data_IF_056508716933
#
_entry.id   IF_056508716933
#
_cell.length_a   1.000
_cell.length_b   1.000
_cell.length_c   1.000
_cell.angle_alpha   90.00
_cell.angle_beta   90.00
_cell.angle_gamma   90.00
#
_symmetry.space_group_name_H-M   'P 1'
#
loop_
_entity.id
_entity.type
_entity.pdbx_description
1 polymer ?
#
# COMPACT_ATOMS: atom_id res chain seq x y z
N UNK A 1 1.77 -26.75 -8.40
CA UNK A 1 1.34 -25.30 -8.22
C UNK A 1 0.44 -25.47 -9.64
N UNK A 2 -1.11 -25.14 -9.76
CA UNK A 2 -2.10 -25.08 -10.51
C UNK A 2 -2.59 -24.24 -10.64
N UNK A 3 -2.92 -23.12 -11.33
CA UNK A 3 -4.27 -21.66 -10.89
C UNK A 3 -3.79 -20.80 -11.41
N UNK A 4 -4.48 -20.13 -11.40
CA UNK A 4 -4.42 -18.27 -11.63
C UNK A 4 -4.33 -17.32 -10.99
N UNK A 5 -3.41 -16.87 -10.49
CA UNK A 5 -3.84 -15.64 -9.69
C UNK A 5 -3.72 -14.08 -10.28
N UNK A 6 -4.54 -13.39 -9.56
CA UNK A 6 -5.12 -12.15 -10.05
C UNK A 6 -4.30 -10.61 -8.94
N UNK A 7 -4.25 -9.65 -9.41
CA UNK A 7 -3.46 -8.73 -8.86
C UNK A 7 -2.37 -9.19 -8.09
N UNK A 8 -1.50 -9.31 -9.19
CA UNK A 8 0.00 -9.79 -8.85
C UNK A 8 0.68 -8.74 -9.48
N UNK A 9 0.81 -7.53 -7.97
CA UNK A 9 1.46 -6.58 -7.97
C UNK A 9 3.13 -7.02 -7.92
N UNK A 10 3.92 -6.67 -8.85
CA UNK A 10 5.19 -6.20 -8.95
C UNK A 10 5.89 -7.34 -9.71
N UNK A 11 4.84 -8.38 -10.23
CA UNK A 11 5.67 -10.07 -10.42
C UNK A 11 6.18 -9.92 -11.83
N UNK A 12 5.63 -8.96 -12.94
CA UNK A 12 6.56 -8.82 -13.79
C UNK A 12 8.03 -8.41 -13.31
N UNK A 13 8.42 -8.02 -12.29
CA UNK A 13 9.98 -7.36 -12.30
C UNK A 13 10.39 -8.25 -10.90
N UNK A 14 9.45 -9.33 -10.37
CA UNK A 14 10.27 -9.81 -9.31
C UNK A 14 10.71 -11.59 -9.76
N UNK A 15 11.93 -11.71 -9.16
CA UNK A 15 12.72 -13.04 -9.46
C UNK A 15 12.22 -13.91 -9.11
N UNK A 16 11.47 -14.02 -7.56
CA UNK A 16 11.03 -14.81 -6.74
C UNK A 16 9.44 -14.52 -6.56
N UNK A 17 8.40 -15.17 -6.98
CA UNK A 17 6.98 -14.71 -7.08
C UNK A 17 6.30 -15.38 -6.02
N UNK A 18 5.74 -14.64 -4.45
CA UNK A 18 5.34 -15.30 -3.62
C UNK A 18 3.46 -15.86 -3.96
N UNK A 19 3.48 -16.46 -3.82
CA UNK A 19 1.96 -17.11 -4.27
C UNK A 19 1.52 -18.24 -3.35
N UNK A 20 0.58 -17.28 -2.17
CA UNK A 20 -0.60 -18.51 -1.61
C UNK A 20 -1.13 -19.62 -2.42
N UNK A 21 -1.06 -20.48 -2.34
CA UNK A 21 -1.57 -21.45 -2.59
C UNK A 21 -2.41 -22.56 -0.74
N UNK A 22 -2.91 -23.15 -1.38
CA UNK A 22 -3.79 -24.32 -0.68
C UNK A 22 -3.69 -26.03 -0.98
N UNK A 23 -3.24 -26.36 -0.37
CA UNK A 23 -2.64 -28.11 -0.56
C UNK A 23 -4.39 -28.73 -0.44
N UNK A 24 -3.72 -29.59 -0.79
CA UNK A 24 -5.14 -31.13 -0.74
C UNK A 24 -6.02 -31.35 0.64
N UNK A 25 -5.33 -30.67 2.15
CA UNK A 25 -5.87 -31.02 2.80
C UNK A 25 -6.55 -29.49 3.63
N UNK A 26 -6.31 -28.55 2.67
CA UNK A 26 -7.07 -27.47 2.59
C UNK A 26 -6.02 -26.13 3.38
N UNK A 27 -5.06 -26.67 3.65
CA UNK A 27 -3.88 -25.76 4.87
C UNK A 27 -3.32 -24.48 3.63
N UNK A 28 -3.27 -23.96 4.33
CA UNK A 28 -2.68 -22.38 3.47
C UNK A 28 -1.12 -22.12 3.64
N UNK A 29 -0.47 -22.19 2.58
CA UNK A 29 1.04 -21.89 2.45
C UNK A 29 1.56 -20.69 1.70
N UNK A 30 2.63 -20.44 1.39
CA UNK A 30 3.05 -19.23 0.85
C UNK A 30 4.32 -19.68 -0.04
N UNK A 31 4.31 -19.91 -1.40
CA UNK A 31 5.17 -20.43 -1.80
C UNK A 31 6.18 -19.20 -2.97
N UNK A 32 7.14 -19.24 -2.61
CA UNK A 32 8.00 -18.31 -3.60
C UNK A 32 8.26 -19.02 -4.90
N UNK A 33 8.08 -18.80 -5.83
CA UNK A 33 8.06 -19.42 -7.32
C UNK A 33 9.38 -18.87 -7.89
N UNK A 34 10.09 -19.51 -8.33
CA UNK A 34 11.49 -18.52 -9.25
C UNK A 34 10.50 -18.46 -10.34
N UNK A 35 10.58 -16.75 -11.06
CA UNK A 35 10.44 -17.01 -12.01
C UNK A 35 10.12 -17.34 -13.60
N UNK A 36 11.70 -17.94 -13.02
CA UNK A 36 11.74 -18.60 -14.77
C UNK A 36 10.91 -20.40 -14.19
N UNK A 37 10.28 -20.81 -13.66
CA UNK A 37 10.01 -22.03 -13.32
C UNK A 37 9.49 -22.77 -14.69
N UNK A 38 9.17 -23.81 -14.83
CA UNK A 38 8.51 -24.50 -16.33
C UNK A 38 7.24 -24.00 -15.47
N UNK A 39 6.07 -23.89 -16.41
CA UNK A 39 4.29 -23.78 -16.43
C UNK A 39 4.03 -22.56 -16.14
N UNK A 40 5.11 -21.57 -15.41
CA UNK A 40 4.81 -20.08 -14.82
C UNK A 40 4.69 -19.05 -16.12
N UNK A 41 3.83 -18.28 -15.97
CA UNK A 41 3.41 -17.10 -17.20
C UNK A 41 2.78 -16.24 -16.27
N UNK A 42 3.92 -15.15 -16.06
CA UNK A 42 3.16 -13.27 -15.66
C UNK A 42 3.34 -12.96 -16.80
N UNK A 43 2.04 -12.32 -16.87
CA UNK A 43 1.35 -11.60 -17.95
C UNK A 43 0.84 -10.18 -17.32
N UNK A 44 1.64 -9.63 -18.58
CA UNK A 44 1.23 -8.02 -18.57
C UNK A 44 0.23 -7.17 -18.82
N UNK A 45 -0.81 -7.38 -17.91
CA UNK A 45 -2.30 -7.48 -18.63
C UNK A 45 -3.22 -6.37 -17.63
N UNK A 46 -2.28 -5.59 -17.01
CA UNK A 46 -3.08 -4.57 -15.78
C UNK A 46 -3.36 -3.03 -16.46
N UNK A 47 -4.73 -2.80 -16.34
CA UNK A 47 -4.54 -1.83 -17.04
C UNK A 47 -5.76 -0.46 -15.65
N UNK A 48 -4.98 -0.59 -15.06
CA UNK A 48 -6.05 0.29 -13.95
C UNK A 48 -6.19 2.08 -14.56
N UNK A 49 -6.89 2.68 -13.75
CA UNK A 49 -7.04 4.07 -14.03
C UNK A 49 -5.45 4.83 -13.14
N UNK A 50 -5.45 4.52 -12.02
CA UNK A 50 -4.19 4.84 -10.95
C UNK A 50 -3.17 4.00 -11.29
N UNK A 51 -2.13 3.80 -10.01
CA UNK A 51 -1.28 2.77 -9.77
C UNK A 51 -0.65 1.92 -10.79
N UNK A 52 -0.88 2.58 -12.45
CA UNK A 52 -0.28 2.20 -13.71
C UNK A 52 0.63 1.37 -13.36
N UNK A 53 1.78 2.02 -13.17
CA UNK A 53 3.57 1.09 -13.24
C UNK A 53 3.47 0.10 -12.28
N UNK A 54 2.13 -0.42 -11.29
CA UNK A 54 2.74 -1.35 -10.41
C UNK A 54 2.68 -2.84 -10.94
N UNK A 55 2.45 -3.26 -12.06
CA UNK A 55 2.80 -4.39 -12.79
C UNK A 55 1.63 -5.39 -12.14
N UNK A 56 0.36 -5.05 -11.79
CA UNK A 56 -0.76 -5.41 -11.12
C UNK A 56 -1.62 -6.96 -11.61
N UNK A 57 -0.84 -7.50 -12.46
CA UNK A 57 -1.56 -8.35 -13.77
C UNK A 57 -1.64 -9.60 -13.43
N UNK A 58 -2.09 -10.74 -14.15
CA UNK A 58 -2.35 -11.95 -13.80
C UNK A 58 -0.97 -12.64 -13.96
N UNK A 59 -0.80 -14.23 -13.17
CA UNK A 59 -0.05 -15.22 -13.33
C UNK A 59 -0.89 -16.16 -13.35
N UNK A 60 -0.16 -16.81 -13.92
CA UNK A 60 -0.96 -18.62 -14.72
C UNK A 60 0.54 -19.45 -14.02
N UNK A 61 -0.08 -20.46 -13.60
CA UNK A 61 0.48 -21.50 -12.82
C UNK A 61 0.08 -22.77 -13.88
N UNK A 62 0.83 -23.72 -14.50
CA UNK A 62 0.36 -24.96 -15.02
C UNK A 62 1.82 -25.84 -14.35
N UNK A 63 1.16 -26.47 -13.65
CA UNK A 63 1.83 -27.72 -12.89
C UNK A 63 3.01 -27.39 -12.58
N UNK A 64 3.11 -25.83 -12.17
CA UNK A 64 4.44 -25.68 -11.85
C UNK A 64 5.33 -26.49 -9.99
N UNK A 65 6.24 -26.73 -10.55
CA UNK A 65 7.04 -27.33 -9.58
C UNK A 65 7.73 -26.42 -8.24
N UNK A 66 7.42 -26.54 -6.96
CA UNK A 66 8.24 -25.69 -6.45
C UNK A 66 8.87 -26.69 -5.03
N UNK A 67 10.01 -26.37 -4.95
CA UNK A 67 11.25 -27.43 -4.09
C UNK A 67 10.54 -26.40 -2.58
N UNK A 68 10.03 -28.02 -1.76
CA UNK A 68 10.06 -28.06 -0.40
C UNK A 68 10.68 -26.47 0.42
N UNK A 69 11.76 -26.54 0.37
CA UNK A 69 12.61 -25.09 1.06
C UNK A 69 12.13 -23.95 0.72
N UNK A 70 11.21 -23.24 -0.48
CA UNK A 70 10.84 -22.60 -1.20
C UNK A 70 9.22 -21.91 -0.75
N UNK A 71 8.82 -23.09 0.27
CA UNK A 71 6.82 -22.99 0.85
C UNK A 71 7.37 -22.70 2.40
N UNK A 72 6.38 -21.92 2.81
CA UNK A 72 6.40 -22.01 4.20
C UNK A 72 5.07 -21.33 4.74
N UNK A 73 4.86 -22.39 5.89
CA UNK A 73 3.45 -22.83 6.34
C UNK A 73 2.67 -21.10 6.59
N UNK A 74 1.54 -21.23 6.32
CA UNK A 74 1.12 -19.37 6.59
C UNK A 74 0.25 -19.41 7.48
N UNK A 75 -0.91 -20.25 7.22
CA UNK A 75 -1.19 -20.63 8.88
C UNK A 75 -1.49 -20.65 10.50
N UNK A 76 -0.02 -21.10 10.22
CA UNK A 76 0.81 -21.08 11.88
C UNK A 76 1.55 -19.49 12.27
N UNK A 77 1.12 -19.16 10.94
CA UNK A 77 1.79 -17.10 11.40
C UNK A 77 0.56 -16.56 12.11
N UNK A 78 -0.92 -17.26 12.04
CA UNK A 78 -1.92 -16.96 12.33
C UNK A 78 -2.51 -17.29 13.77
N UNK A 79 -1.61 -18.46 14.40
CA UNK A 79 -2.05 -18.65 15.52
C UNK A 79 -1.28 -18.13 16.64
N UNK A 80 -0.60 -16.82 16.57
CA UNK A 80 0.04 -16.35 17.24
C UNK A 80 0.12 -14.61 16.97
N UNK A 81 -0.44 -13.73 18.18
CA UNK A 81 -0.13 -12.65 17.59
C UNK A 81 0.98 -12.10 16.44
N UNK A 82 1.10 -11.71 15.37
CA UNK A 82 1.47 -11.04 14.53
C UNK A 82 1.82 -9.35 14.23
N UNK A 83 2.79 -8.84 14.04
CA UNK A 83 2.63 -7.70 13.59
C UNK A 83 2.41 -7.37 11.87
N UNK A 84 2.33 -8.47 11.46
CA UNK A 84 2.09 -8.78 9.85
C UNK A 84 1.07 -7.89 8.92
N UNK A 85 -0.14 -7.99 10.22
CA UNK A 85 -1.32 -7.16 9.34
C UNK A 85 -1.03 -5.66 9.80
N UNK A 86 -0.58 -5.23 11.05
CA UNK A 86 -0.63 -3.36 10.88
C UNK A 86 0.72 -3.02 9.70
N UNK A 87 1.90 -3.88 10.01
CA UNK A 87 2.53 -3.65 9.09
C UNK A 87 2.11 -3.74 7.46
N UNK A 88 1.34 -4.46 7.05
CA UNK A 88 0.94 -4.22 5.31
C UNK A 88 0.19 -3.10 5.57
N UNK A 89 -0.57 -2.59 6.32
CA UNK A 89 -1.47 -1.70 6.38
C UNK A 89 -0.95 0.06 6.12
N UNK A 90 0.09 -0.65 7.02
CA UNK A 90 0.77 1.20 7.26
C UNK A 90 1.34 1.16 6.28
N UNK A 91 2.49 0.64 5.36
CA UNK A 91 2.61 0.66 4.07
C UNK A 91 1.78 1.15 2.75
N UNK A 92 0.55 1.20 2.87
CA UNK A 92 -0.25 1.92 1.87
C UNK A 92 -0.60 2.99 2.64
N UNK A 93 -0.73 3.40 3.64
CA UNK A 93 -0.87 4.74 4.67
C UNK A 93 -0.15 5.96 4.57
N UNK A 94 1.07 5.19 4.23
CA UNK A 94 2.36 6.01 3.64
C UNK A 94 2.57 6.58 2.23
N UNK A 95 2.25 5.73 1.48
CA UNK A 95 1.88 5.33 -0.05
C UNK A 95 0.63 6.58 -0.08
N UNK A 96 -0.74 6.49 0.25
CA UNK A 96 -1.15 7.72 0.34
C UNK A 96 -0.99 8.71 1.11
N UNK A 97 -0.75 9.16 1.78
CA UNK A 97 0.59 10.30 2.87
C UNK A 97 1.23 10.95 1.89
N UNK A 98 1.81 10.21 1.15
CA UNK A 98 2.96 10.59 -0.02
C UNK A 98 2.39 10.99 -0.96
N UNK A 99 1.27 10.86 -1.74
CA UNK A 99 0.44 11.16 -2.40
C UNK A 99 -0.64 12.45 -2.24
N UNK A 100 -0.56 12.64 -0.80
CA UNK A 100 -1.65 13.46 -0.99
C UNK A 100 -0.17 14.73 -0.33
N UNK A 101 0.91 14.10 -0.04
CA UNK A 101 1.73 15.92 0.26
C UNK A 101 1.89 15.83 -1.28
N UNK A 102 2.72 15.40 -2.32
CA UNK A 102 2.72 15.60 -3.74
C UNK A 102 1.67 16.29 -3.93
N UNK A 103 0.27 15.80 -3.81
CA UNK A 103 -0.79 16.75 -4.43
C UNK A 103 -0.99 18.17 -4.50
N UNK A 104 -0.88 18.28 -2.83
CA UNK A 104 -0.69 19.53 -2.04
C UNK A 104 0.19 20.54 -2.64
N UNK A 105 1.51 20.20 -2.20
CA UNK A 105 1.96 20.96 -2.82
C UNK A 105 2.58 21.39 -4.60
N UNK A 106 1.93 20.48 -5.35
CA UNK A 106 1.38 20.83 -6.88
C UNK A 106 0.33 22.07 -7.09
N UNK A 107 -0.75 21.38 -5.82
CA UNK A 107 -1.52 22.52 -5.96
C UNK A 107 -1.18 23.57 -5.86
N UNK A 108 -0.35 23.99 -4.43
CA UNK A 108 0.25 25.00 -4.28
C UNK A 108 1.02 26.14 -4.76
N UNK A 109 1.88 25.05 -5.98
CA UNK A 109 2.12 25.94 -7.41
C UNK A 109 1.61 26.03 -8.53
N UNK A 110 0.46 25.53 -8.60
CA UNK A 110 -0.47 25.86 -9.56
C UNK A 110 -0.68 27.18 -9.42
N UNK A 111 -1.69 26.94 -8.09
CA UNK A 111 -2.64 28.33 -7.55
C UNK A 111 -1.32 29.54 -7.52
N UNK A 112 -0.54 29.65 -7.27
CA UNK A 112 0.40 30.76 -7.18
C UNK A 112 1.05 31.07 -8.40
N UNK A 113 1.20 30.19 -9.28
CA UNK A 113 2.38 29.89 -10.87
C UNK A 113 1.24 30.28 -12.11
N UNK A 114 -0.24 29.90 -12.39
CA UNK A 114 -0.95 29.45 -13.01
C UNK A 114 -2.45 29.78 -12.91
N UNK A 115 -3.09 30.07 -11.78
CA UNK A 115 -4.23 30.02 -11.37
C UNK A 115 -5.11 31.74 -11.54
N UNK A 116 -5.64 31.73 -11.95
CA UNK A 116 -6.12 33.63 -13.01
C UNK A 116 -6.88 33.50 -11.71
N UNK A 117 -7.53 34.87 -11.09
CA UNK A 117 -8.32 35.24 -9.84
C UNK A 117 -9.46 35.34 -10.83
N UNK A 118 -10.62 34.69 -9.86
CA UNK A 118 -12.18 34.73 -10.38
C UNK A 118 -12.81 36.07 -10.70
N UNK A 119 -13.71 36.03 -11.57
CA UNK A 119 -13.61 37.33 -12.31
C UNK A 119 -14.65 38.58 -11.10
N UNK A 120 -15.02 37.91 -10.15
CA UNK A 120 -15.77 38.65 -9.21
C UNK A 120 -14.84 38.36 -8.14
N UNK A 121 -14.20 37.92 -7.92
CA UNK A 121 -13.20 38.18 -6.85
C UNK A 121 -12.26 39.58 -6.33
N UNK A 122 -12.31 39.74 -5.02
CA UNK A 122 -11.67 40.68 -4.55
C UNK A 122 -10.99 41.26 -4.59
N UNK A 123 -10.10 40.09 -4.90
CA UNK A 123 -8.39 40.30 -5.09
C UNK A 123 -7.99 39.96 -6.65
N UNK A 124 -6.86 40.43 -6.91
CA UNK A 124 -6.53 40.65 -7.98
C UNK A 124 -5.36 39.09 -8.07
N UNK A 125 -4.92 38.80 -7.24
CA UNK A 125 -3.75 37.50 -7.05
C UNK A 125 -4.90 36.07 -6.50
N UNK A 126 -4.92 35.42 -7.25
CA UNK A 126 -5.97 34.00 -7.32
C UNK A 126 -5.20 33.42 -5.80
N UNK A 127 -4.43 33.50 -5.29
CA UNK A 127 -3.36 32.79 -3.72
C UNK A 127 -4.44 33.74 -2.84
N UNK A 128 -4.49 35.23 -3.18
CA UNK A 128 -4.82 35.96 -1.90
C UNK A 128 -6.65 36.23 -1.54
N UNK A 129 -7.03 35.07 -2.75
CA UNK A 129 -8.48 34.98 -2.69
C UNK A 129 -9.02 34.33 -0.94
N UNK A 130 -9.61 35.01 -0.52
CA UNK A 130 -10.19 34.31 1.35
C UNK A 130 -10.64 32.96 0.92
N UNK A 131 -11.36 32.81 0.01
CA UNK A 131 -11.58 31.29 -0.20
C UNK A 131 -11.01 30.24 -0.64
N UNK A 132 -9.98 30.64 -1.62
CA UNK A 132 -8.96 29.50 -2.01
C UNK A 132 -7.44 29.25 -0.76
N UNK A 133 -7.15 30.60 0.26
CA UNK A 133 -6.95 30.59 1.37
C UNK A 133 -7.22 29.41 2.38
N UNK A 134 -8.85 29.62 2.56
CA UNK A 134 -9.37 28.76 3.45
C UNK A 134 -9.33 27.36 3.35
N UNK A 135 -9.46 27.09 1.72
CA UNK A 135 -9.29 25.63 0.97
C UNK A 135 -7.91 25.02 1.07
N UNK A 136 -7.03 25.92 1.17
CA UNK A 136 -5.57 25.26 1.11
C UNK A 136 -5.39 25.13 2.51
N UNK A 137 -5.93 26.07 3.79
CA UNK A 137 -5.47 25.94 5.33
C UNK A 137 -6.17 24.66 5.85
N UNK A 138 -7.56 24.48 5.19
CA UNK A 138 -8.40 22.86 5.02
C UNK A 138 -7.61 21.94 5.24
N UNK A 139 -6.69 22.10 3.81
CA UNK A 139 -6.19 20.69 3.61
C UNK A 139 -4.83 20.50 4.10
N UNK A 140 -3.94 21.60 4.33
CA UNK A 140 -2.82 21.68 5.17
C UNK A 140 -2.79 21.22 6.39
N UNK A 141 -4.47 21.29 7.12
CA UNK A 141 -4.90 20.42 8.44
C UNK A 141 -4.84 19.27 8.49
N UNK A 142 -5.45 19.29 7.53
CA UNK A 142 -5.48 17.54 7.38
C UNK A 142 -4.61 16.33 6.70
N UNK A 143 -3.38 17.25 6.18
CA UNK A 143 -2.41 16.79 5.86
C UNK A 143 -1.10 16.41 7.03
N UNK A 144 -1.36 17.55 7.71
CA UNK A 144 -0.53 17.34 9.09
C UNK A 144 -1.18 15.97 10.02
N UNK A 145 -2.25 16.29 10.03
CA UNK A 145 -3.29 15.62 11.03
C UNK A 145 -2.89 14.04 10.33
N UNK A 146 -2.72 13.51 8.79
CA UNK A 146 -2.99 12.69 8.31
C UNK A 146 -1.07 11.92 8.82
N UNK A 147 -0.07 13.07 8.34
CA UNK A 147 1.02 12.46 8.90
C UNK A 147 1.71 12.27 10.52
N UNK A 148 0.99 12.98 10.97
CA UNK A 148 1.20 12.89 12.85
C UNK A 148 0.81 11.55 13.19
N UNK A 149 -0.82 10.71 12.59
CA UNK A 149 -1.43 9.56 12.67
C UNK A 149 0.06 8.60 11.87
N UNK A 150 0.60 8.83 10.75
CA UNK A 150 1.25 7.60 10.63
C UNK A 150 2.41 7.86 11.05
N UNK A 151 2.81 8.93 11.56
CA UNK A 151 4.38 8.59 12.78
C UNK A 151 3.88 7.88 13.59
N UNK A 152 3.23 8.17 14.42
CA UNK A 152 2.25 7.47 15.58
C UNK A 152 1.79 6.38 15.50
N UNK A 153 1.28 5.91 14.34
CA UNK A 153 1.14 4.75 13.91
C UNK A 153 2.39 3.45 13.63
N UNK A 154 3.58 4.46 13.03
CA UNK A 154 4.72 3.89 13.23
C UNK A 154 5.10 3.33 14.44
N UNK A 155 5.39 4.51 15.50
CA UNK A 155 6.34 4.11 16.72
C UNK A 155 5.13 2.88 17.24
N UNK A 156 4.01 2.59 17.02
CA UNK A 156 3.64 1.64 18.01
C UNK A 156 3.52 0.34 16.95
N UNK A 157 4.12 0.43 15.73
CA UNK A 157 4.38 -1.01 14.94
C UNK A 157 5.85 -1.01 15.57
N UNK A 158 6.45 -0.28 15.37
CA UNK A 158 8.19 -0.39 15.98
C UNK A 158 8.02 -1.45 17.38
N UNK A 159 7.34 -1.21 18.06
CA UNK A 159 6.82 -1.43 19.41
C UNK A 159 6.63 -2.60 19.48
N UNK A 160 5.39 -2.91 18.22
CA UNK A 160 5.00 -4.18 18.23
C UNK A 160 6.06 -5.40 17.49
N UNK A 161 7.10 -4.46 16.80
CA UNK A 161 8.01 -5.82 16.35
C UNK A 161 9.09 -6.11 17.24
N UNK A 162 9.38 -5.04 18.12
CA UNK A 162 10.27 -5.49 19.01
C UNK A 162 9.67 -6.18 20.53
N UNK A 163 8.73 -5.95 20.80
CA UNK A 163 8.01 -7.12 21.87
C UNK A 163 6.74 -7.48 21.25
N UNK A 164 6.24 -8.20 20.59
CA UNK A 164 5.14 -8.94 20.17
C UNK A 164 4.82 -9.81 21.20
N UNK A 165 3.64 -9.22 21.44
CA UNK A 165 2.00 -10.13 21.62
C UNK A 165 0.75 -8.97 21.33
N UNK A 166 -0.26 -9.64 21.89
CA UNK A 166 -1.48 -9.43 21.69
C UNK A 166 -1.83 -7.65 22.15
N UNK A 167 -1.62 -7.69 22.89
CA UNK A 167 -1.93 -5.82 23.41
C UNK A 167 -0.71 -4.94 22.36
N UNK A 168 0.38 -5.39 22.02
CA UNK A 168 1.16 -4.69 21.16
C UNK A 168 0.90 -4.88 19.60
N UNK A 169 0.33 -5.98 19.12
CA UNK A 169 -0.10 -6.16 17.91
C UNK A 169 -1.71 -5.21 18.11
N UNK A 170 -2.01 -5.82 18.98
CA UNK A 170 -3.18 -4.82 18.93
C UNK A 170 -3.61 -2.97 18.86
N UNK A 171 -2.30 -2.45 19.77
CA UNK A 171 -2.47 -0.84 19.67
C UNK A 171 -1.77 -0.47 18.74
N UNK A 172 -0.54 -1.33 17.39
CA UNK A 172 -0.42 -0.95 16.45
C UNK A 172 -1.62 -0.97 15.30
N UNK A 173 -2.26 -2.28 15.36
CA UNK A 173 -3.38 -2.15 14.31
C UNK A 173 -4.26 -1.80 14.77
N UNK A 174 -4.90 -0.59 15.60
CA UNK A 174 -5.58 0.34 15.95
C UNK A 174 -5.23 1.90 15.63
N UNK A 175 -3.68 2.08 15.73
CA UNK A 175 -3.47 3.32 15.12
C UNK A 175 -3.13 3.18 13.72
N UNK A 176 -2.17 2.22 13.08
CA UNK A 176 -2.78 1.93 11.85
C UNK A 176 -3.83 2.01 11.07
N UNK A 177 -5.07 1.39 11.70
CA UNK A 177 -6.58 2.04 11.09
C UNK A 177 -7.18 3.53 11.54
N UNK A 178 -6.38 3.97 12.37
CA UNK A 178 -6.74 5.47 12.18
C UNK A 178 -5.94 6.45 11.05
N UNK A 179 -4.49 5.92 10.64
CA UNK A 179 -3.74 6.30 9.73
C UNK A 179 -4.35 6.02 8.50
N UNK A 180 -5.38 5.25 8.06
CA UNK A 180 -6.15 4.67 7.10
C UNK A 180 -7.50 5.33 6.42
#
# INVERSE_FOLDING_TARGET
>A
ITGRKFYATGALYAQRIPTSVVDDNGVQHLAFVPRDSDGLNVIDDWSGFGQRTTGSGSVLFDNVFVAADDVIPFQSAFERPTPVGPLAQILHAAIDTGIARAAFEDALHFVRTKTRPWIDATSDIASEDPLTLKSFGRLSVRLHAAEALLERAGELLDIAQANTHAGTVAAASIAVAEAR
#
